data_IF_692612219710
#
_entry.id   IF_692612219710
#
_cell.length_a   1.000
_cell.length_b   1.000
_cell.length_c   1.000
_cell.angle_alpha   90.00
_cell.angle_beta   90.00
_cell.angle_gamma   90.00
#
_symmetry.space_group_name_H-M   'P 1'
#
loop_
_entity.id
_entity.type
_entity.pdbx_description
1 polymer ?
#
# COMPACT_ATOMS: atom_id res chain seq x y z
N UNK A 1 -7.85 -2.78 -0.18
CA UNK A 1 -8.58 -2.35 0.37
C UNK A 1 -8.26 -0.94 1.51
N UNK A 2 -6.70 -1.38 2.32
CA UNK A 2 -6.32 -0.62 3.03
C UNK A 2 -5.61 1.10 2.00
N UNK A 3 -5.20 1.12 0.78
CA UNK A 3 -5.03 1.89 0.31
C UNK A 3 -5.79 2.96 -0.22
N UNK A 4 -7.10 2.21 -0.72
CA UNK A 4 -8.24 2.99 -0.78
C UNK A 4 -8.83 3.80 0.54
N UNK A 5 -8.78 3.19 1.68
CA UNK A 5 -9.40 4.01 2.68
C UNK A 5 -8.24 5.48 3.31
N UNK A 6 -6.86 4.96 3.07
CA UNK A 6 -6.28 6.10 3.10
C UNK A 6 -6.04 6.97 2.02
N UNK A 7 -6.55 6.39 0.76
CA UNK A 7 -6.74 7.82 0.01
C UNK A 7 -7.46 8.11 0.03
N UNK A 8 -9.01 7.80 0.32
CA UNK A 8 -10.62 8.83 0.70
C UNK A 8 -10.36 9.69 1.90
N UNK A 9 -9.42 9.28 3.38
CA UNK A 9 -9.18 9.89 4.44
C UNK A 9 -8.24 11.32 3.52
N UNK A 10 -6.98 10.98 2.84
CA UNK A 10 -6.33 12.19 2.29
C UNK A 10 -7.11 12.92 0.96
N UNK A 11 -8.12 12.81 0.70
CA UNK A 11 -8.63 13.20 -0.37
C UNK A 11 -9.98 13.68 -0.17
N UNK A 12 -10.69 13.13 0.89
CA UNK A 12 -12.49 13.95 1.06
C UNK A 12 -13.12 13.39 -0.01
N UNK A 13 -12.84 12.46 -1.03
CA UNK A 13 -13.96 11.98 -2.06
C UNK A 13 -13.09 10.77 -2.67
N UNK A 14 -14.40 9.95 -3.27
CA UNK A 14 -14.05 8.72 -3.84
C UNK A 14 -13.74 8.63 -5.28
N UNK A 15 -14.00 9.77 -6.12
CA UNK A 15 -13.95 10.20 -7.26
C UNK A 15 -12.60 10.80 -7.52
N UNK A 16 -12.03 11.36 -6.87
CA UNK A 16 -10.68 11.73 -6.61
C UNK A 16 -9.42 10.73 -6.10
N UNK A 17 -9.98 10.23 -5.08
CA UNK A 17 -9.04 8.97 -4.68
C UNK A 17 -8.82 7.87 -5.95
N UNK A 18 -9.67 7.73 -6.73
CA UNK A 18 -9.76 6.58 -7.73
C UNK A 18 -9.17 7.00 -8.56
N UNK A 19 -8.93 8.20 -9.17
CA UNK A 19 -8.01 8.48 -10.04
C UNK A 19 -6.56 9.05 -9.61
N UNK A 20 -6.37 8.93 -8.07
CA UNK A 20 -4.70 8.66 -8.15
C UNK A 20 -4.71 7.33 -7.78
N UNK A 21 -5.47 6.84 -7.15
CA UNK A 21 -5.18 5.22 -7.31
C UNK A 21 -4.95 4.36 -8.44
N UNK A 22 -5.89 5.12 -9.51
CA UNK A 22 -5.87 4.40 -11.25
C UNK A 22 -6.88 3.73 -11.19
N UNK A 23 -7.87 3.69 -10.44
CA UNK A 23 -9.13 2.80 -9.88
C UNK A 23 -10.35 3.44 -10.72
N UNK A 24 -11.35 2.47 -10.70
CA UNK A 24 -12.55 3.31 -11.05
C UNK A 24 -13.09 3.57 -9.59
N UNK A 25 -13.99 4.17 -10.08
CA UNK A 25 -15.02 5.05 -8.35
C UNK A 25 -15.52 3.67 -8.35
N UNK A 26 -16.27 3.01 -8.57
CA UNK A 26 -17.14 2.12 -8.06
C UNK A 26 -15.81 1.23 -7.37
N UNK A 27 -14.88 0.66 -7.62
CA UNK A 27 -14.20 -0.20 -7.73
C UNK A 27 -13.19 0.46 -5.81
N UNK A 28 -13.00 1.54 -5.56
CA UNK A 28 -12.65 2.18 -4.79
C UNK A 28 -13.60 2.22 -3.40
N UNK A 29 -15.07 2.35 -4.24
CA UNK A 29 -16.27 2.17 -2.85
C UNK A 29 -16.41 1.00 -2.71
N UNK A 30 -16.09 0.15 -3.30
CA UNK A 30 -15.95 -1.47 -2.91
C UNK A 30 -15.09 -1.86 -2.01
N UNK A 31 -13.66 -1.54 -2.26
CA UNK A 31 -13.12 -1.71 -1.29
C UNK A 31 -13.24 -1.08 -0.22
N UNK A 32 -13.33 0.01 0.28
CA UNK A 32 -13.76 0.71 1.20
C UNK A 32 -15.15 0.08 2.00
N UNK A 33 -16.59 -0.43 1.37
CA UNK A 33 -17.01 -1.14 2.03
C UNK A 33 -16.12 -3.23 2.25
N UNK A 34 -15.88 -3.24 1.63
CA UNK A 34 -15.67 -4.67 2.29
C UNK A 34 -14.36 -4.47 3.77
N UNK A 35 -13.66 -3.27 3.73
CA UNK A 35 -12.94 -3.07 4.91
C UNK A 35 -14.20 -2.69 6.23
N UNK A 36 -14.68 -1.77 5.63
CA UNK A 36 -15.91 -1.84 6.48
C UNK A 36 -16.69 -2.97 7.31
N UNK A 37 -17.06 -4.14 6.27
CA UNK A 37 -17.52 -5.17 6.26
C UNK A 37 -16.58 -6.38 7.68
N UNK A 38 -15.28 -6.29 7.34
CA UNK A 38 -14.27 -6.69 7.83
C UNK A 38 -14.52 -6.37 9.32
N UNK A 39 -14.60 -4.52 9.89
CA UNK A 39 -14.43 -4.07 10.41
C UNK A 39 -15.69 -4.27 11.22
N UNK A 40 -17.24 -5.06 11.07
CA UNK A 40 -18.59 -4.82 11.34
C UNK A 40 -18.60 -3.23 11.55
N UNK A 41 -18.27 -2.29 11.13
CA UNK A 41 -18.46 -1.13 11.37
C UNK A 41 -18.25 0.47 10.25
N UNK A 42 -19.07 0.88 10.46
CA UNK A 42 -18.79 2.10 9.44
C UNK A 42 -17.44 3.13 9.48
N UNK A 43 -16.89 3.17 8.25
CA UNK A 43 -15.24 3.85 8.42
C UNK A 43 -15.68 4.87 7.94
N UNK A 44 -16.56 5.08 7.15
CA UNK A 44 -16.43 6.80 6.43
C UNK A 44 -18.31 6.69 6.32
N UNK A 45 -18.40 8.19 6.45
CA UNK A 45 -19.90 8.92 6.12
C UNK A 45 -19.53 9.73 4.92
N UNK A 46 -21.05 9.75 4.10
CA UNK A 46 -20.88 10.47 2.75
C UNK A 46 -21.58 12.13 3.22
N UNK A 47 -20.84 13.29 3.42
CA UNK A 47 -22.04 14.26 3.46
C UNK A 47 -21.75 14.87 2.30
N UNK A 48 -22.85 15.22 1.54
CA UNK A 48 -22.93 15.42 -0.12
C UNK A 48 -21.98 15.17 -1.00
N UNK A 49 -21.40 15.93 -1.48
CA UNK A 49 -20.26 15.39 -2.26
C UNK A 49 -19.06 14.94 -1.58
N UNK A 50 -18.75 15.26 -0.31
CA UNK A 50 -17.31 15.00 0.48
C UNK A 50 -17.94 13.48 1.19
N UNK A 51 -16.23 13.04 1.64
CA UNK A 51 -16.55 12.09 2.43
C UNK A 51 -15.68 12.35 3.81
N UNK A 52 -16.40 11.76 4.93
CA UNK A 52 -15.77 11.97 6.09
C UNK A 52 -15.32 11.14 7.14
N UNK A 53 -14.89 11.11 7.97
CA UNK A 53 -14.22 10.01 8.73
C UNK A 53 -15.25 9.76 9.59
N UNK A 54 -15.63 8.34 9.83
CA UNK A 54 -16.42 8.07 11.39
C UNK A 54 -15.09 7.96 12.82
N UNK A 55 -15.56 8.08 13.76
CA UNK A 55 -15.12 7.97 14.93
C UNK A 55 -13.75 6.48 14.93
N UNK A 56 -14.60 4.92 14.24
CA UNK A 56 -13.91 4.19 13.55
C UNK A 56 -13.01 4.14 12.40
N UNK A 57 -13.44 5.21 11.88
CA UNK A 57 -12.73 5.39 10.53
C UNK A 57 -10.93 6.22 10.92
N UNK A 58 -11.42 7.16 11.85
CA UNK A 58 -9.85 7.97 12.30
C UNK A 58 -8.72 7.36 13.30
N UNK A 59 -9.59 6.12 14.11
CA UNK A 59 -8.46 4.83 14.90
C UNK A 59 -7.92 3.82 13.65
N UNK A 60 -8.97 3.65 12.38
CA UNK A 60 -8.35 2.51 11.48
C UNK A 60 -7.29 3.17 10.66
N UNK A 61 -6.96 4.30 10.13
CA UNK A 61 -6.32 5.07 9.02
C UNK A 61 -5.16 4.80 9.55
N UNK A 62 -4.50 5.68 11.01
CA UNK A 62 -3.28 4.97 11.39
C UNK A 62 -3.02 3.71 11.24
N UNK A 63 -3.81 2.88 11.77
CA UNK A 63 -3.41 1.27 12.03
C UNK A 63 -3.14 1.00 10.04
N UNK A 64 -4.72 1.09 9.33
CA UNK A 64 -4.09 0.97 7.62
C UNK A 64 -2.60 1.44 7.16
N UNK A 65 -2.35 2.91 7.81
CA UNK A 65 -1.04 3.10 7.52
C UNK A 65 0.48 2.28 7.84
N UNK A 66 -0.09 1.65 9.05
CA UNK A 66 0.99 1.25 9.57
C UNK A 66 1.07 -0.10 8.81
N UNK A 67 0.05 -1.02 8.51
CA UNK A 67 -0.15 -1.91 7.81
C UNK A 67 0.82 -1.82 6.31
N UNK A 68 0.32 -1.30 6.04
CA UNK A 68 0.78 -0.74 3.99
C UNK A 68 2.44 -0.57 4.01
N UNK A 69 3.01 0.76 5.80
CA UNK A 69 4.53 0.64 5.61
C UNK A 69 5.26 -0.71 6.13
N UNK A 70 4.53 -1.36 6.59
CA UNK A 70 4.92 -3.24 6.83
C UNK A 70 5.00 -3.87 5.70
N UNK A 71 3.84 -3.41 4.62
CA UNK A 71 3.68 -4.83 3.19
C UNK A 71 5.06 -4.14 2.42
N UNK A 72 5.38 -3.19 2.55
CA UNK A 72 6.44 -2.02 1.79
C UNK A 72 7.54 -2.84 2.34
N UNK A 73 8.09 -2.16 3.49
CA UNK A 73 9.37 -3.49 3.77
C UNK A 73 9.37 -4.28 3.65
N UNK A 74 8.29 -5.21 3.60
CA UNK A 74 8.11 -7.01 2.94
C UNK A 74 8.76 -6.98 1.34
N UNK A 75 7.88 -6.17 0.57
CA UNK A 75 8.33 -6.20 -0.74
C UNK A 75 9.85 -5.81 -1.15
N UNK A 76 10.49 -4.61 -0.30
CA UNK A 76 11.98 -4.70 -0.48
C UNK A 76 12.65 -5.66 0.25
N UNK A 77 12.23 -7.03 1.30
CA UNK A 77 13.82 -8.16 1.21
C UNK A 77 13.91 -8.82 0.67
N UNK A 78 13.30 -8.96 -1.04
CA UNK A 78 13.29 -9.39 -1.78
C UNK A 78 14.53 -8.99 -2.65
N UNK A 79 14.44 -7.41 -2.91
CA UNK A 79 15.45 -6.79 -3.62
C UNK A 79 16.63 -6.66 -3.02
N UNK A 80 17.03 -6.63 -1.88
CA UNK A 80 18.26 -6.63 -1.13
C UNK A 80 18.94 -8.09 -1.36
N UNK A 81 17.94 -9.04 -1.49
CA UNK A 81 18.86 -10.33 -1.72
C UNK A 81 19.60 -10.71 -2.79
N UNK A 82 18.67 -9.60 -4.17
CA UNK A 82 19.43 -9.49 -5.17
C UNK A 82 20.62 -9.01 -5.88
N UNK A 83 21.57 -8.23 -5.19
CA UNK A 83 22.56 -7.76 -5.49
C UNK A 83 23.82 -8.17 -4.95
N UNK A 84 23.87 -9.66 -4.45
CA UNK A 84 24.91 -10.49 -4.04
C UNK A 84 25.25 -11.52 -5.22
N UNK A 85 24.76 -11.54 -6.31
CA UNK A 85 24.67 -12.64 -7.14
C UNK A 85 25.73 -12.38 -8.52
N UNK A 86 26.70 -11.45 -8.74
CA UNK A 86 27.16 -11.36 -9.89
C UNK A 86 28.58 -10.60 -10.35
N UNK A 87 29.35 -11.30 -9.17
CA UNK A 87 30.90 -11.06 -9.01
C UNK A 87 31.37 -12.47 -9.70
N UNK A 88 31.40 -13.17 -10.61
CA UNK A 88 32.32 -14.12 -10.94
C UNK A 88 33.44 -13.24 -11.48
N UNK A 89 34.42 -12.83 -10.07
CA UNK A 89 36.08 -13.11 -10.84
C UNK A 89 36.53 -14.26 -11.02
N UNK A 90 36.53 -14.32 -11.97
CA UNK A 90 37.59 -15.48 -12.80
C UNK A 90 39.28 -15.12 -12.38
N UNK A 91 39.17 -15.89 -11.50
CA UNK A 91 41.18 -15.64 -11.10
C UNK A 91 41.61 -16.35 -11.88
N UNK A 92 42.12 -16.12 -13.03
CA UNK A 92 43.31 -16.85 -13.71
C UNK A 92 44.69 -16.44 -13.03
N UNK A 93 44.64 -18.19 -12.35
CA UNK A 93 45.71 -18.00 -12.00
C UNK A 93 47.21 -18.94 -13.27
N UNK A 94 47.51 -17.94 -13.77
CA UNK A 94 48.61 -18.36 -14.72
C UNK A 94 50.01 -19.43 -14.25
N UNK A 95 50.39 -20.62 -14.04
CA UNK A 95 51.14 -21.33 -13.53
C UNK A 95 52.83 -20.78 -14.24
N UNK A 96 53.35 -19.70 -13.16
CA UNK A 96 54.95 -19.69 -12.67
C UNK A 96 55.96 -20.13 -13.73
N UNK A 97 56.70 -18.89 -14.35
CA UNK A 97 57.72 -19.02 -15.04
C UNK A 97 59.03 -19.31 -14.08
N UNK A 98 59.56 -20.55 -14.51
CA UNK A 98 60.85 -20.79 -14.02
C UNK A 98 61.85 -21.23 -15.43
#
# INVERSE_FOLDING_TARGET
>A
MLRALVAVDQIGSFTDAARVLRFSTPAVSAQVQALEKGCGTRLVHRRGSRVVLTEAGRRAVPLARLMLAAARELEHIGDASSDRGLGTRTFSVGPEDA
#
